data_IF_875130838170
#
_entry.id   IF_875130838170
#
_cell.length_a   1.000
_cell.length_b   1.000
_cell.length_c   1.000
_cell.angle_alpha   90.00
_cell.angle_beta   90.00
_cell.angle_gamma   90.00
#
_symmetry.space_group_name_H-M   'P 1'
#
loop_
_entity.id
_entity.type
_entity.pdbx_description
1 polymer ?
#
# COMPACT_ATOMS: atom_id res chain seq x y z
N UNK A 1 4.28 14.80 12.68
CA UNK A 1 4.83 15.55 11.90
C UNK A 1 6.23 15.43 11.13
N UNK A 2 6.43 14.78 9.80
CA UNK A 2 6.97 14.38 8.95
C UNK A 2 8.02 14.83 7.76
N UNK A 3 6.84 14.97 7.05
CA UNK A 3 7.38 14.83 5.63
C UNK A 3 7.52 16.10 5.18
N UNK A 4 7.21 17.30 5.95
CA UNK A 4 7.45 18.65 5.50
C UNK A 4 6.47 18.98 3.78
N UNK A 5 6.66 19.79 3.30
CA UNK A 5 6.13 20.12 2.16
C UNK A 5 6.36 19.58 1.27
N UNK A 6 5.49 18.79 0.15
CA UNK A 6 5.49 17.83 -0.86
C UNK A 6 4.57 18.69 -2.50
N UNK A 7 4.70 17.97 -3.30
CA UNK A 7 4.47 17.93 -4.45
C UNK A 7 3.85 16.96 -5.13
N UNK A 8 2.44 17.16 -5.47
CA UNK A 8 1.42 16.35 -6.12
C UNK A 8 2.21 16.40 -8.21
N UNK A 9 2.68 14.92 -7.99
CA UNK A 9 3.01 15.10 -9.20
C UNK A 9 2.12 13.70 -10.48
N UNK A 10 0.98 14.20 -11.15
CA UNK A 10 0.90 12.86 -11.95
C UNK A 10 1.82 12.40 -13.19
N UNK A 11 1.91 11.37 -12.75
CA UNK A 11 2.73 10.48 -14.09
C UNK A 11 1.75 9.57 -15.23
N UNK A 12 2.38 9.21 -15.93
CA UNK A 12 1.72 8.16 -17.48
C UNK A 12 2.12 6.99 -16.93
N UNK A 13 2.67 6.36 -16.04
CA UNK A 13 2.64 4.70 -15.59
C UNK A 13 4.10 4.79 -14.76
N UNK A 14 4.26 3.61 -14.11
CA UNK A 14 5.35 3.37 -13.37
C UNK A 14 6.69 3.31 -13.49
N UNK A 15 6.43 3.54 -14.81
CA UNK A 15 7.82 3.77 -15.42
C UNK A 15 8.20 5.07 -15.40
N UNK A 16 7.20 5.68 -15.93
CA UNK A 16 7.50 7.27 -16.03
C UNK A 16 7.69 7.82 -14.29
N UNK A 17 7.47 7.08 -13.35
CA UNK A 17 7.55 7.48 -11.79
C UNK A 17 9.25 7.39 -11.61
N UNK A 18 9.05 6.07 -11.91
CA UNK A 18 10.82 5.54 -11.78
C UNK A 18 12.16 6.05 -12.46
N UNK A 19 11.60 6.48 -13.52
CA UNK A 19 12.75 7.25 -14.08
C UNK A 19 12.54 8.75 -13.57
N UNK A 20 12.01 9.69 -13.31
CA UNK A 20 11.83 10.79 -12.77
C UNK A 20 12.38 10.62 -11.47
N UNK A 21 12.33 9.57 -10.45
CA UNK A 21 12.57 9.26 -9.67
C UNK A 21 14.11 9.74 -9.55
N UNK A 22 14.38 8.26 -10.40
CA UNK A 22 16.07 7.86 -10.71
C UNK A 22 16.61 9.25 -11.56
N UNK A 23 16.04 10.20 -11.91
CA UNK A 23 16.81 11.45 -12.54
C UNK A 23 16.97 12.45 -10.88
N UNK A 24 16.00 12.74 -10.28
CA UNK A 24 15.67 13.81 -9.46
C UNK A 24 17.31 13.04 -8.52
N UNK A 25 17.02 11.62 -8.04
CA UNK A 25 18.47 11.25 -7.30
C UNK A 25 19.37 11.82 -7.76
N UNK A 26 19.84 10.83 -8.93
CA UNK A 26 21.49 11.04 -9.98
C UNK A 26 21.56 12.37 -10.19
N UNK A 27 20.82 13.03 -10.91
CA UNK A 27 21.16 14.61 -11.57
C UNK A 27 20.96 15.21 -10.71
N UNK A 28 19.99 15.39 -9.45
CA UNK A 28 20.21 16.51 -8.97
C UNK A 28 20.25 16.45 -7.00
N UNK A 29 20.98 14.90 -6.98
CA UNK A 29 21.55 14.68 -5.74
C UNK A 29 19.88 15.02 -4.54
N UNK A 30 18.74 14.94 -4.71
CA UNK A 30 17.62 15.33 -3.84
C UNK A 30 17.22 13.72 -3.61
N UNK A 31 17.19 13.31 -2.22
CA UNK A 31 16.42 12.12 -1.43
C UNK A 31 14.80 12.78 -1.22
N UNK A 32 14.25 11.67 -2.18
CA UNK A 32 12.83 12.31 -2.04
C UNK A 32 12.24 10.79 -1.44
N UNK A 33 11.15 11.10 -0.86
CA UNK A 33 10.22 9.86 -0.12
C UNK A 33 8.65 10.18 -1.07
N UNK A 34 8.44 8.92 -1.81
CA UNK A 34 7.54 8.97 -2.35
C UNK A 34 6.26 8.26 -1.00
N UNK A 35 5.42 9.39 -1.37
CA UNK A 35 4.05 8.66 -0.81
C UNK A 35 2.98 7.89 -1.46
N UNK A 36 2.64 6.75 -0.54
CA UNK A 36 1.33 6.36 -1.70
C UNK A 36 0.05 7.23 -2.33
N UNK A 37 -0.02 6.86 -3.77
CA UNK A 37 -1.24 7.92 -4.42
C UNK A 37 -2.10 7.90 -3.59
N UNK A 38 -2.68 9.22 -3.18
CA UNK A 38 -4.44 9.86 -2.55
C UNK A 38 -5.20 10.20 -3.60
N UNK A 39 -6.70 9.86 -3.53
CA UNK A 39 -7.18 10.29 -4.29
C UNK A 39 -8.05 11.62 -3.12
N UNK A 40 -8.40 12.74 -3.66
CA UNK A 40 -9.80 13.70 -2.30
C UNK A 40 -10.65 12.99 -2.14
N UNK A 41 -11.14 12.41 -1.13
CA UNK A 41 -12.21 11.87 -0.66
C UNK A 41 -12.81 13.31 0.00
N UNK A 42 -14.14 12.82 0.21
CA UNK A 42 -15.06 14.11 0.53
C UNK A 42 -15.59 13.17 2.23
N UNK A 43 -15.64 13.87 3.12
CA UNK A 43 -15.96 13.48 4.65
C UNK A 43 -16.92 14.80 4.87
N UNK A 44 -18.56 13.99 5.06
CA UNK A 44 -19.07 14.66 5.75
C UNK A 44 -19.25 14.43 7.32
N UNK A 45 -18.51 15.51 8.23
CA UNK A 45 -19.10 15.54 9.42
C UNK A 45 -20.28 15.33 10.03
N UNK A 46 -20.36 14.91 11.64
CA UNK A 46 -21.61 14.77 12.25
C UNK A 46 -22.30 16.56 12.30
N UNK A 47 -21.63 17.56 12.19
CA UNK A 47 -21.68 19.02 12.55
C UNK A 47 -22.06 19.24 10.64
N UNK A 48 -22.58 19.13 10.24
CA UNK A 48 -23.09 18.78 8.43
C UNK A 48 -21.78 19.37 7.71
N UNK A 49 -20.47 19.65 8.28
CA UNK A 49 -19.31 20.26 7.85
C UNK A 49 -19.26 19.27 7.02
N UNK A 50 -18.68 19.82 5.45
CA UNK A 50 -17.98 19.04 4.29
C UNK A 50 -16.26 19.82 4.32
N UNK A 51 -15.59 17.96 4.58
CA UNK A 51 -14.45 18.37 4.43
C UNK A 51 -13.61 17.60 3.42
N UNK A 52 -12.51 17.96 2.63
CA UNK A 52 -11.89 17.39 2.05
C UNK A 52 -10.91 16.82 2.36
N UNK A 53 -10.02 16.04 2.31
CA UNK A 53 -9.06 15.03 3.05
C UNK A 53 -8.45 14.53 1.52
N UNK A 54 -7.33 14.91 1.36
CA UNK A 54 -5.79 14.17 0.57
C UNK A 54 -4.79 13.40 1.10
N UNK A 55 -4.57 14.43 1.95
CA UNK A 55 -3.53 13.66 3.35
C UNK A 55 -4.18 12.37 4.00
N UNK A 56 -3.59 11.30 4.32
CA UNK A 56 -4.11 10.73 5.11
C UNK A 56 -4.32 11.12 6.77
N UNK A 57 -2.79 12.02 7.00
CA UNK A 57 -2.64 12.47 8.26
C UNK A 57 -3.35 13.59 8.82
N UNK A 58 -4.53 14.18 7.60
CA UNK A 58 -5.74 14.95 8.12
C UNK A 58 -7.02 14.42 8.09
N UNK A 59 -7.11 13.07 7.91
CA UNK A 59 -8.29 12.22 8.39
C UNK A 59 -8.79 12.27 9.73
N UNK A 60 -10.51 13.22 9.52
CA UNK A 60 -10.98 13.56 11.06
C UNK A 60 -11.09 12.26 11.98
N UNK A 61 -11.62 12.53 13.00
CA UNK A 61 -11.73 11.41 14.06
C UNK A 61 -12.68 10.46 13.53
N UNK A 62 -12.79 9.41 13.75
CA UNK A 62 -13.53 8.34 13.64
C UNK A 62 -15.31 8.58 14.02
N UNK A 63 -15.16 9.19 14.89
CA UNK A 63 -16.21 9.22 15.94
C UNK A 63 -17.00 10.48 15.25
N UNK A 64 -16.75 11.83 14.56
CA UNK A 64 -16.98 13.21 14.15
C UNK A 64 -17.79 12.71 12.65
N UNK A 65 -17.23 11.31 11.99
CA UNK A 65 -17.48 11.25 10.78
C UNK A 65 -19.06 10.36 10.84
N UNK A 66 -20.29 11.17 9.81
CA UNK A 66 -21.36 10.93 9.35
C UNK A 66 -21.32 10.32 8.15
N UNK A 67 -20.71 10.84 7.04
CA UNK A 67 -20.39 9.71 5.90
C UNK A 67 -19.08 9.94 5.13
N UNK A 68 -18.32 9.14 4.61
CA UNK A 68 -17.70 9.10 3.81
C UNK A 68 -17.33 8.86 2.26
N UNK A 69 -16.91 9.22 1.06
CA UNK A 69 -17.22 9.51 0.06
C UNK A 69 -16.18 9.90 -0.85
N UNK A 70 -16.08 8.63 -2.02
CA UNK A 70 -14.85 8.21 -2.44
C UNK A 70 -15.41 9.22 -4.53
N UNK A 71 -14.45 9.25 -5.03
CA UNK A 71 -14.46 9.46 -6.01
C UNK A 71 -14.47 8.80 -6.85
N UNK A 72 -16.04 8.40 -7.87
CA UNK A 72 -16.07 7.67 -9.08
C UNK A 72 -16.01 8.12 -9.71
N UNK A 73 -15.37 7.21 -11.06
CA UNK A 73 -14.95 7.66 -12.32
C UNK A 73 -15.67 6.39 -13.39
N UNK A 74 -15.99 7.35 -14.65
CA UNK A 74 -16.37 6.46 -15.72
C UNK A 74 -15.51 6.08 -16.62
N UNK A 75 -14.75 4.78 -16.32
CA UNK A 75 -13.36 4.14 -17.35
C UNK A 75 -14.38 4.01 -18.52
N UNK A 76 -13.64 4.37 -19.98
CA UNK A 76 -14.07 3.41 -20.90
C UNK A 76 -12.90 3.07 -21.69
N UNK A 77 -12.63 1.35 -21.80
CA UNK A 77 -11.58 0.38 -22.26
C UNK A 77 -12.09 -0.28 -23.52
N UNK A 78 -11.14 0.28 -24.25
CA UNK A 78 -11.50 -0.64 -25.50
C UNK A 78 -10.24 -1.67 -25.67
N UNK A 79 -10.25 -2.62 -26.31
CA UNK A 79 -9.75 -3.90 -26.05
C UNK A 79 -11.03 -5.05 -27.15
N UNK A 80 -9.56 -6.03 -27.81
CA UNK A 80 -10.08 -7.38 -28.84
C UNK A 80 -10.88 -8.20 -27.73
N UNK A 81 -12.30 -8.17 -28.16
CA UNK A 81 -13.07 -9.40 -27.17
C UNK A 81 -12.26 -10.87 -27.22
N UNK A 82 -10.98 -11.27 -27.09
CA UNK A 82 -10.20 -12.56 -26.67
C UNK A 82 -9.73 -12.32 -25.57
N UNK A 83 -9.73 -10.79 -24.55
CA UNK A 83 -9.45 -10.51 -23.30
C UNK A 83 -10.58 -9.98 -23.06
N UNK A 84 -12.03 -10.32 -23.22
CA UNK A 84 -12.71 -9.57 -22.32
C UNK A 84 -13.34 -9.85 -21.09
N UNK A 85 -13.13 -11.36 -21.16
CA UNK A 85 -13.43 -12.32 -20.17
C UNK A 85 -12.49 -11.59 -18.76
N UNK A 86 -11.22 -11.34 -19.24
CA UNK A 86 -10.45 -11.45 -18.02
C UNK A 86 -10.06 -9.96 -17.83
N UNK A 87 -10.40 -8.96 -18.29
CA UNK A 87 -10.85 -7.35 -18.19
C UNK A 87 -12.18 -7.19 -17.19
N UNK A 88 -12.82 -8.16 -17.51
CA UNK A 88 -14.38 -7.77 -17.05
C UNK A 88 -14.16 -8.48 -15.36
N UNK A 89 -13.35 -9.81 -15.19
CA UNK A 89 -13.04 -10.16 -13.94
C UNK A 89 -11.61 -8.99 -12.78
N UNK A 90 -10.97 -8.19 -13.91
CA UNK A 90 -10.16 -7.18 -12.93
C UNK A 90 -11.05 -6.14 -12.80
N UNK A 91 -12.16 -5.89 -13.37
CA UNK A 91 -13.23 -4.42 -13.21
C UNK A 91 -13.77 -4.55 -11.89
N UNK A 92 -14.62 -6.27 -12.08
CA UNK A 92 -14.89 -6.93 -10.73
C UNK A 92 -14.13 -7.07 -9.88
N UNK A 93 -12.94 -7.44 -9.72
CA UNK A 93 -12.08 -7.31 -8.44
C UNK A 93 -12.09 -6.19 -7.72
N UNK A 94 -12.08 -4.87 -8.81
CA UNK A 94 -11.64 -3.54 -8.53
C UNK A 94 -13.31 -2.50 -8.06
N UNK A 95 -14.37 -3.13 -7.78
CA UNK A 95 -14.96 -2.64 -6.98
C UNK A 95 -16.18 -2.05 -8.29
N UNK A 96 -15.88 -2.39 -9.84
CA UNK A 96 -16.67 -1.79 -10.88
C UNK A 96 -18.17 -2.13 -10.74
N UNK A 97 -18.56 -1.30 -11.04
CA UNK A 97 -20.22 -1.51 -11.10
C UNK A 97 -20.81 -0.64 -12.69
N UNK A 98 -22.03 -0.94 -12.93
CA UNK A 98 -22.59 -0.46 -14.25
C UNK A 98 -22.11 -0.65 -15.16
N UNK A 99 -21.84 -1.97 -15.87
CA UNK A 99 -21.30 -2.44 -17.60
C UNK A 99 -21.88 -2.10 -18.46
N UNK A 100 -21.54 -1.30 -18.93
CA UNK A 100 -22.35 -1.16 -20.43
C UNK A 100 -20.98 -1.23 -21.45
N UNK A 101 -20.93 -2.19 -22.69
CA UNK A 101 -20.77 -3.41 -23.24
C UNK A 101 -20.91 -2.90 -24.65
N UNK A 102 -20.19 -2.38 -25.76
CA UNK A 102 -20.39 -1.96 -26.81
C UNK A 102 -19.75 -2.31 -27.74
N UNK A 103 -20.31 -3.54 -29.00
CA UNK A 103 -19.34 -3.82 -29.78
C UNK A 103 -19.26 -2.70 -31.25
N UNK A 104 -17.63 -2.12 -31.13
CA UNK A 104 -17.34 -0.91 -32.47
C UNK A 104 -17.23 -1.94 -33.57
N UNK A 105 -17.29 -2.98 -33.86
CA UNK A 105 -17.03 -3.71 -35.22
C UNK A 105 -16.54 -5.25 -35.03
N UNK A 106 -15.82 -6.02 -35.86
CA UNK A 106 -15.66 -7.51 -35.78
C UNK A 106 -14.28 -7.61 -34.84
N UNK A 107 -14.67 -8.60 -33.57
CA UNK A 107 -13.65 -8.32 -33.00
C UNK A 107 -13.31 -7.29 -31.85
N UNK A 108 -13.61 -5.95 -31.78
CA UNK A 108 -13.43 -5.20 -30.86
C UNK A 108 -14.62 -4.91 -29.68
N UNK A 109 -14.34 -4.42 -28.65
CA UNK A 109 -15.44 -4.41 -27.93
C UNK A 109 -14.86 -2.73 -26.82
N UNK A 110 -15.86 -1.93 -27.16
CA UNK A 110 -15.82 -1.19 -25.68
C UNK A 110 -16.69 -1.35 -24.26
N UNK A 111 -15.88 -1.06 -23.57
CA UNK A 111 -16.09 -1.85 -22.20
C UNK A 111 -16.34 -0.15 -21.21
N UNK A 112 -17.06 -0.23 -20.93
CA UNK A 112 -17.55 1.12 -19.51
C UNK A 112 -17.58 0.05 -18.86
N UNK A 113 -17.01 1.04 -17.35
CA UNK A 113 -17.68 0.75 -16.24
C UNK A 113 -17.75 1.80 -15.05
N UNK A 114 -17.96 1.83 -14.17
CA UNK A 114 -18.36 3.04 -13.46
C UNK A 114 -17.26 2.21 -11.51
N UNK A 115 -16.26 2.81 -11.54
CA UNK A 115 -15.66 2.26 -10.95
C UNK A 115 -14.67 3.49 -9.49
N UNK A 116 -14.13 3.20 -7.98
CA UNK A 116 -13.52 4.21 -7.36
C UNK A 116 -12.58 4.43 -8.43
N UNK A 117 -12.08 5.66 -8.43
CA UNK A 117 -10.98 6.05 -8.39
C UNK A 117 -9.21 5.96 -7.92
N UNK A 118 -9.55 5.43 -6.46
CA UNK A 118 -8.96 5.13 -5.61
C UNK A 118 -8.62 3.88 -5.94
N UNK A 119 -9.26 3.06 -6.27
CA UNK A 119 -8.88 1.72 -6.75
C UNK A 119 -8.26 1.94 -8.48
N UNK A 120 -8.43 2.48 -9.27
CA UNK A 120 -7.54 2.52 -10.49
C UNK A 120 -6.40 3.10 -10.21
N UNK A 121 -6.32 3.89 -9.67
CA UNK A 121 -4.88 4.74 -9.20
C UNK A 121 -3.29 3.78 -9.27
N UNK A 122 -3.92 2.94 -8.13
CA UNK A 122 -3.28 1.96 -7.93
C UNK A 122 -2.99 0.78 -8.57
N UNK A 123 -2.30 0.07 -9.18
CA UNK A 123 -1.69 -1.17 -10.34
C UNK A 123 -3.20 -1.46 -11.14
N UNK A 124 -4.20 -0.77 -11.34
CA UNK A 124 -5.14 -1.05 -12.63
C UNK A 124 -4.40 -0.83 -13.82
N UNK A 125 -3.88 -0.08 -13.97
CA UNK A 125 -3.26 0.30 -15.29
C UNK A 125 -1.77 -0.42 -15.81
N UNK A 126 -1.50 -1.01 -15.19
CA UNK A 126 -0.33 -1.69 -15.32
C UNK A 126 -0.90 -3.07 -15.85
N UNK A 127 -1.79 -3.49 -14.72
CA UNK A 127 -2.36 -5.22 -14.77
C UNK A 127 -3.14 -5.11 -16.00
N UNK A 128 -4.03 -4.21 -16.42
CA UNK A 128 -4.86 -4.16 -17.45
C UNK A 128 -3.85 -4.31 -18.73
N UNK A 129 -2.43 -3.70 -19.09
CA UNK A 129 -1.99 -3.09 -20.23
C UNK A 129 -1.07 -5.21 -19.98
N UNK A 130 -1.19 -5.62 -18.96
CA UNK A 130 -0.52 -7.22 -19.13
C UNK A 130 -1.26 -7.85 -19.35
N UNK A 131 -2.99 -7.81 -18.79
CA UNK A 131 -3.94 -8.71 -19.43
C UNK A 131 -3.99 -8.48 -20.48
N UNK A 132 -3.94 -7.46 -21.15
CA UNK A 132 -4.31 -7.17 -22.50
C UNK A 132 -3.36 -7.58 -23.44
N UNK A 133 -2.15 -7.97 -22.90
CA UNK A 133 -0.88 -7.89 -23.72
C UNK A 133 -0.61 -6.10 -24.38
N UNK A 134 -0.74 -5.07 -24.31
CA UNK A 134 -0.63 -4.22 -24.03
C UNK A 134 -1.82 -3.60 -25.45
N UNK A 135 -2.94 -4.10 -25.65
CA UNK A 135 -3.66 -4.29 -26.68
C UNK A 135 -4.96 -3.31 -26.25
N UNK A 136 -5.39 -3.03 -25.15
CA UNK A 136 -6.26 -2.59 -24.70
C UNK A 136 -5.99 -0.82 -24.15
N UNK A 137 -6.87 -0.11 -25.06
CA UNK A 137 -6.69 1.93 -24.38
C UNK A 137 -7.35 1.68 -23.07
N UNK A 138 -7.03 2.87 -22.48
CA UNK A 138 -8.01 2.95 -21.17
C UNK A 138 -7.99 4.54 -20.85
N UNK A 139 -9.41 5.14 -21.05
CA UNK A 139 -9.49 6.48 -21.14
C UNK A 139 -10.77 6.18 -19.45
N UNK A 140 -10.93 7.67 -18.80
CA UNK A 140 -11.50 7.68 -17.81
C UNK A 140 -12.02 8.97 -17.46
N UNK A 141 -12.99 9.37 -17.04
CA UNK A 141 -13.82 10.73 -16.43
C UNK A 141 -14.12 10.53 -15.00
N UNK A 142 -14.01 11.95 -14.71
CA UNK A 142 -14.70 12.03 -13.24
C UNK A 142 -16.27 12.22 -12.96
N UNK A 143 -16.89 11.55 -12.66
CA UNK A 143 -18.13 11.28 -12.32
C UNK A 143 -19.20 12.13 -11.22
N UNK A 144 -19.16 11.42 -10.24
CA UNK A 144 -19.45 11.71 -8.77
C UNK A 144 -18.89 11.80 -7.44
N UNK A 145 -18.88 12.46 -6.45
CA UNK A 145 -18.66 11.33 -5.48
C UNK A 145 -19.95 10.73 -4.79
N UNK A 146 -19.78 9.33 -4.25
CA UNK A 146 -20.47 8.13 -3.80
C UNK A 146 -19.90 7.78 -2.55
N UNK A 147 -21.20 7.63 -1.57
CA UNK A 147 -20.93 7.20 -0.26
C UNK A 147 -19.99 5.73 -0.04
N UNK A 148 -19.49 5.49 0.62
CA UNK A 148 -18.48 4.46 0.32
C UNK A 148 -18.17 3.79 1.98
N UNK A 149 -17.12 2.87 2.55
CA UNK A 149 -16.92 2.76 4.18
C UNK A 149 -15.67 2.64 4.27
N UNK A 150 -15.49 4.08 3.81
CA UNK A 150 -13.87 4.23 4.54
C UNK A 150 -13.43 3.91 5.24
N UNK A 151 -12.25 3.57 5.26
CA UNK A 151 -10.70 3.64 6.77
C UNK A 151 -9.97 3.54 6.64
N UNK A 152 -9.46 4.16 7.40
CA UNK A 152 -7.65 4.96 7.53
C UNK A 152 -6.90 3.79 8.36
N UNK A 153 -6.23 2.83 7.12
CA UNK A 153 -5.24 1.61 7.37
C UNK A 153 -3.86 2.35 7.75
N UNK A 154 -3.26 2.27 8.82
CA UNK A 154 -1.89 2.34 9.21
C UNK A 154 -1.06 1.64 9.49
N UNK A 155 0.31 1.93 8.55
CA UNK A 155 1.63 0.75 9.03
C UNK A 155 2.43 1.00 10.29
N UNK A 156 2.16 0.26 11.21
CA UNK A 156 3.48 0.18 12.08
C UNK A 156 4.58 -0.64 12.02
N UNK A 157 5.90 -0.08 12.26
CA UNK A 157 7.08 -0.67 12.11
C UNK A 157 7.46 -0.79 13.77
N UNK A 158 7.49 -1.65 14.42
CA UNK A 158 8.11 -1.63 16.34
C UNK A 158 6.98 -0.79 16.79
N UNK A 159 5.90 -1.05 16.26
CA UNK A 159 5.14 0.20 17.43
C UNK A 159 4.99 1.29 16.80
N UNK A 160 5.95 1.97 15.94
CA UNK A 160 5.88 3.28 15.41
C UNK A 160 5.22 3.64 14.20
N UNK A 161 4.19 4.25 14.51
CA UNK A 161 3.33 4.41 12.89
C UNK A 161 4.38 5.38 11.84
N UNK A 162 4.49 4.90 10.54
CA UNK A 162 4.63 5.45 9.66
C UNK A 162 3.93 6.46 8.75
N UNK A 163 3.82 7.15 8.81
CA UNK A 163 2.71 8.11 7.65
C UNK A 163 3.21 8.07 6.43
N UNK A 164 4.12 7.90 5.79
CA UNK A 164 4.44 7.69 4.81
C UNK A 164 3.31 6.94 3.97
N UNK A 165 3.39 5.46 4.39
CA UNK A 165 2.48 4.50 3.85
C UNK A 165 0.88 4.44 4.66
N UNK A 166 0.90 5.21 5.53
CA UNK A 166 -0.88 5.29 5.91
C UNK A 166 -1.30 5.65 4.79
N UNK A 167 -2.83 5.04 3.97
CA UNK A 167 -3.93 5.65 3.02
C UNK A 167 -5.29 4.84 3.93
N UNK A 168 -5.90 5.67 2.93
CA UNK A 168 -7.41 5.55 2.72
C UNK A 168 -7.87 4.13 2.15
N UNK A 169 -8.50 3.30 2.83
CA UNK A 169 -9.03 2.06 1.80
C UNK A 169 -10.41 1.92 2.65
N UNK A 170 -11.02 0.83 1.57
CA UNK A 170 -12.22 0.34 1.49
C UNK A 170 -11.91 -0.49 2.87
N UNK A 171 -12.68 -0.98 4.05
CA UNK A 171 -13.14 -1.42 4.87
C UNK A 171 -12.40 -3.34 4.39
N UNK A 172 -13.62 -3.82 2.93
CA UNK A 172 -13.45 -4.89 3.12
C UNK A 172 -12.03 -5.49 2.34
N UNK A 173 -11.41 -4.35 1.60
CA UNK A 173 -10.05 -4.86 0.91
C UNK A 173 -8.63 -4.00 1.99
N UNK A 174 -9.00 -3.40 3.33
CA UNK A 174 -8.28 -3.13 4.09
C UNK A 174 -7.34 -4.30 4.55
N UNK A 175 -7.98 -5.38 5.17
CA UNK A 175 -7.36 -6.84 5.68
C UNK A 175 -6.27 -7.03 4.28
N UNK A 176 -6.68 -7.39 3.26
CA UNK A 176 -6.14 -8.19 2.02
C UNK A 176 -4.63 -6.53 1.86
N UNK A 177 -4.59 -5.82 1.96
CA UNK A 177 -4.01 -4.29 1.49
C UNK A 177 -3.00 -4.57 2.47
N UNK A 178 -3.37 -4.36 3.99
CA UNK A 178 -2.40 -4.73 4.99
C UNK A 178 -1.31 -5.38 4.93
N UNK A 179 -2.14 -6.68 4.54
CA UNK A 179 -1.16 -8.20 4.90
C UNK A 179 -0.11 -8.29 3.23
N UNK A 180 -0.61 -7.84 2.50
CA UNK A 180 0.10 -7.36 0.90
C UNK A 180 1.60 -6.31 1.96
N UNK A 181 1.36 -5.13 2.03
CA UNK A 181 2.35 -4.56 2.32
C UNK A 181 3.33 -4.82 3.51
N UNK A 182 2.43 -5.92 4.76
CA UNK A 182 3.47 -6.03 5.61
C UNK A 182 4.26 -7.00 5.19
N UNK A 183 4.29 -7.68 4.00
CA UNK A 183 4.74 -9.09 3.48
C UNK A 183 6.34 -8.75 2.71
N UNK A 184 5.27 -7.68 2.19
CA UNK A 184 6.47 -6.67 1.03
C UNK A 184 7.70 -6.08 1.90
N UNK A 185 7.02 -5.37 3.13
CA UNK A 185 7.72 -4.36 4.04
C UNK A 185 8.62 -5.37 4.77
N UNK A 186 8.50 -6.79 4.88
CA UNK A 186 9.58 -7.96 5.33
C UNK A 186 10.57 -8.78 4.64
N UNK A 187 10.66 -8.33 3.20
CA UNK A 187 11.05 -8.55 2.10
C UNK A 187 12.37 -7.73 2.07
N UNK A 188 11.75 -6.34 2.13
CA UNK A 188 12.28 -5.29 1.89
C UNK A 188 13.64 -4.74 3.58
N UNK A 189 12.99 -4.95 4.31
CA UNK A 189 13.73 -4.64 5.45
C UNK A 189 14.90 -5.80 5.79
N UNK A 190 16.11 -4.90 5.92
CA UNK A 190 16.80 -6.10 6.43
C UNK A 190 16.72 -6.49 7.66
N UNK A 191 17.25 -7.62 8.05
CA UNK A 191 17.33 -8.52 8.97
C UNK A 191 17.96 -7.85 10.06
N UNK A 192 17.57 -7.57 11.24
CA UNK A 192 18.25 -6.83 12.05
C UNK A 192 18.75 -8.17 13.62
N UNK A 193 19.43 -7.81 14.71
CA UNK A 193 20.02 -8.51 15.62
C UNK A 193 18.71 -8.68 16.76
N UNK A 194 17.46 -8.16 16.66
CA UNK A 194 16.43 -8.23 17.33
C UNK A 194 15.00 -8.11 15.98
N UNK A 195 13.81 -8.60 16.74
CA UNK A 195 13.14 -9.15 16.21
C UNK A 195 12.10 -8.00 15.17
N UNK A 196 12.21 -7.66 14.40
CA UNK A 196 11.01 -6.26 14.34
C UNK A 196 9.39 -6.59 13.76
N UNK A 197 8.86 -6.15 14.70
CA UNK A 197 6.81 -6.54 13.90
C UNK A 197 6.71 -5.29 13.14
N UNK A 198 6.19 -5.89 11.90
CA UNK A 198 5.17 -5.47 10.85
C UNK A 198 4.25 -5.20 11.21
N UNK A 199 3.27 -4.31 11.57
CA UNK A 199 1.52 -4.07 11.58
C UNK A 199 0.34 -3.46 10.72
N UNK A 200 -0.15 -4.11 10.31
CA UNK A 200 -0.78 -2.96 9.64
C UNK A 200 -2.71 -2.93 10.74
N UNK A 201 -2.94 -1.36 10.97
CA UNK A 201 -4.02 -1.30 11.89
C UNK A 201 -5.10 -0.59 11.06
N UNK A 202 -6.13 -0.88 12.11
CA UNK A 202 -7.10 0.26 11.55
C UNK A 202 -7.50 0.84 12.87
N UNK A 203 -7.14 2.47 13.25
CA UNK A 203 -7.08 3.01 14.52
C UNK A 203 -6.14 2.70 15.48
N UNK A 204 -7.18 1.91 16.22
CA UNK A 204 -6.36 1.07 17.35
C UNK A 204 -6.24 -1.02 17.26
N UNK A 205 -6.89 -1.33 16.07
CA UNK A 205 -7.33 -2.38 16.02
C UNK A 205 -6.02 -3.12 15.13
N UNK A 206 -4.95 -3.72 15.06
CA UNK A 206 -4.43 -4.77 14.79
C UNK A 206 -4.97 -5.96 13.15
N UNK A 207 -5.04 -5.41 12.11
CA UNK A 207 -5.88 -6.42 11.62
C UNK A 207 -5.24 -7.07 10.45
N UNK A 208 -3.51 -7.38 10.50
CA UNK A 208 -2.45 -7.97 9.64
C UNK A 208 -1.13 -7.85 10.88
N UNK A 209 -0.33 -8.87 10.75
CA UNK A 209 1.10 -8.64 11.72
C UNK A 209 1.96 -9.62 10.75
N UNK A 210 3.12 -9.11 10.37
CA UNK A 210 4.14 -9.74 10.00
C UNK A 210 5.46 -9.59 10.97
N UNK A 211 6.32 -10.71 10.97
CA UNK A 211 7.14 -10.60 12.13
C UNK A 211 8.81 -11.08 10.93
N UNK A 212 9.57 -9.99 10.66
CA UNK A 212 10.97 -10.32 10.75
C UNK A 212 12.02 -11.07 11.68
N UNK A 213 12.31 -11.94 11.28
CA UNK A 213 13.37 -12.80 12.52
C UNK A 213 14.69 -12.19 12.91
N UNK A 214 14.76 -12.11 13.77
CA UNK A 214 15.70 -11.49 14.22
C UNK A 214 17.49 -12.64 13.75
N UNK A 215 18.42 -11.87 13.68
CA UNK A 215 19.84 -12.66 13.32
C UNK A 215 20.11 -13.39 14.71
N UNK A 216 20.66 -14.76 14.75
CA UNK A 216 20.42 -15.39 15.70
C UNK A 216 22.38 -15.88 15.52
N UNK A 217 23.41 -15.13 16.50
CA UNK A 217 24.20 -16.21 16.54
C UNK A 217 24.03 -17.44 17.66
N UNK A 218 24.67 -18.85 16.90
CA UNK A 218 24.95 -19.84 18.04
C UNK A 218 25.72 -19.81 18.81
N UNK A 219 25.29 -19.65 20.23
CA UNK A 219 26.19 -19.09 21.27
C UNK A 219 26.28 -20.18 21.82
N UNK A 220 25.68 -21.36 21.68
CA UNK A 220 26.11 -23.17 22.05
C UNK A 220 26.83 -23.63 21.52
N UNK A 221 27.78 -23.20 20.17
CA UNK A 221 28.59 -23.95 19.35
C UNK A 221 29.84 -24.79 20.05
N UNK A 222 30.20 -23.56 21.05
CA UNK A 222 31.77 -23.86 21.88
C UNK A 222 31.34 -25.01 23.31
N UNK A 223 30.13 -25.39 23.59
CA UNK A 223 29.66 -26.04 24.59
C UNK A 223 29.14 -27.72 24.62
N UNK A 224 30.51 -27.82 24.13
CA UNK A 224 30.74 -29.40 24.21
C UNK A 224 30.27 -30.86 25.25
N UNK A 225 30.05 -29.93 26.35
CA UNK A 225 29.68 -30.32 27.41
C UNK A 225 28.55 -30.55 27.57
N UNK A 226 27.81 -31.63 28.65
CA UNK A 226 26.50 -31.70 29.04
C UNK A 226 25.77 -30.55 29.96
N UNK A 227 26.68 -29.82 30.25
CA UNK A 227 26.46 -28.79 31.59
C UNK A 227 25.40 -27.67 30.86
N UNK A 228 23.62 -27.76 31.10
CA UNK A 228 22.69 -27.12 30.97
C UNK A 228 22.65 -25.64 31.33
N UNK A 229 23.92 -25.51 32.67
CA UNK A 229 23.77 -24.28 33.47
C UNK A 229 24.90 -23.38 32.77
N UNK A 230 25.37 -23.91 31.91
CA UNK A 230 26.50 -22.59 30.96
C UNK A 230 25.68 -22.40 29.86
N UNK A 231 24.82 -23.27 29.26
CA UNK A 231 24.00 -23.11 28.17
C UNK A 231 22.81 -21.93 28.27
N UNK A 232 22.47 -22.07 29.29
CA UNK A 232 21.72 -21.32 29.71
C UNK A 232 22.22 -19.49 30.30
N UNK A 233 23.25 -19.60 30.87
CA UNK A 233 23.52 -18.47 30.64
C UNK A 233 24.01 -17.89 29.86
N UNK A 234 24.66 -18.13 28.98
CA UNK A 234 24.72 -17.91 27.37
C UNK A 234 23.14 -17.45 26.72
N UNK A 235 22.37 -18.04 26.87
CA UNK A 235 21.16 -18.11 26.24
C UNK A 235 20.71 -16.45 26.64
N UNK A 236 20.64 -16.53 28.13
CA UNK A 236 19.81 -15.50 29.31
C UNK A 236 21.13 -13.69 28.32
N UNK A 237 22.18 -14.05 28.81
CA UNK A 237 22.64 -13.23 28.22
C UNK A 237 22.39 -12.40 26.84
N UNK A 238 22.19 -13.48 25.47
CA UNK A 238 21.98 -12.82 24.21
C UNK A 238 20.20 -12.83 24.44
N UNK A 239 19.74 -12.94 24.97
CA UNK A 239 17.89 -12.66 25.45
C UNK A 239 18.21 -11.39 25.93
N UNK A 240 18.95 -11.17 26.95
CA UNK A 240 18.74 -9.60 27.78
C UNK A 240 19.75 -8.72 26.78
N UNK A 241 20.62 -9.08 25.85
CA UNK A 241 21.41 -8.13 24.88
C UNK A 241 20.00 -7.59 23.64
N UNK A 242 19.20 -9.03 23.41
CA UNK A 242 18.60 -8.39 22.21
C UNK A 242 16.98 -7.60 22.90
N UNK A 243 16.72 -7.58 24.10
CA UNK A 243 15.86 -6.96 24.42
C UNK A 243 16.46 -5.95 24.52
N UNK A 244 17.58 -5.20 25.15
CA UNK A 244 18.12 -3.87 24.92
C UNK A 244 18.47 -3.38 23.80
N UNK A 245 19.03 -4.05 22.62
CA UNK A 245 18.73 -3.68 21.43
C UNK A 245 17.24 -2.99 20.95
N UNK A 246 16.22 -4.05 21.51
CA UNK A 246 14.86 -3.88 20.70
C UNK A 246 14.54 -2.41 21.11
N UNK A 247 14.68 -2.12 22.19
CA UNK A 247 13.93 -0.57 23.07
C UNK A 247 14.57 0.05 22.41
N UNK A 248 15.73 0.77 22.05
CA UNK A 248 17.29 1.34 21.42
C UNK A 248 16.84 1.72 20.13
N UNK A 249 16.64 0.69 19.46
CA UNK A 249 16.83 0.50 18.38
C UNK A 249 15.92 1.02 16.86
N UNK A 250 15.77 1.99 16.75
CA UNK A 250 15.70 2.58 15.26
C UNK A 250 15.64 2.21 14.50
N UNK A 251 14.12 1.42 13.27
CA UNK A 251 14.24 0.93 11.83
C UNK A 251 14.24 1.76 11.06
N UNK A 252 15.64 1.58 10.64
CA UNK A 252 15.66 2.47 9.23
C UNK A 252 15.01 2.14 7.67
N UNK A 253 13.60 2.53 7.17
CA UNK A 253 13.23 2.02 6.29
C UNK A 253 13.74 2.13 5.34
N UNK A 254 14.50 1.40 4.38
CA UNK A 254 14.99 2.01 3.18
C UNK A 254 13.99 2.53 1.82
N UNK A 255 14.38 3.29 0.86
CA UNK A 255 13.43 3.69 -0.12
C UNK A 255 13.04 2.79 -0.84
N UNK A 256 13.57 1.76 -1.66
CA UNK A 256 13.04 0.66 -2.17
C UNK A 256 11.68 -0.54 -1.61
N UNK A 257 11.90 -0.20 -0.47
CA UNK A 257 10.56 -0.89 0.66
C UNK A 257 9.45 -0.14 0.55
N UNK A 258 9.66 1.42 0.54
CA UNK A 258 8.39 1.83 -0.24
C UNK A 258 8.03 2.01 -1.38
N UNK A 259 9.16 1.63 -2.59
CA UNK A 259 8.23 1.60 -3.77
C UNK A 259 8.01 -0.07 -3.95
N UNK A 260 8.41 -0.98 -3.13
CA UNK A 260 7.75 -2.34 -3.04
C UNK A 260 6.43 -2.21 -2.69
N UNK A 261 6.21 -1.75 -1.35
CA UNK A 261 5.25 -1.72 -1.17
C UNK A 261 3.83 -1.21 -2.00
N UNK A 262 4.36 -0.16 -2.44
CA UNK A 262 3.51 0.44 -4.16
C UNK A 262 3.52 -0.53 -5.48
N UNK A 263 3.96 -1.38 -5.66
CA UNK A 263 4.08 -2.45 -6.87
C UNK A 263 3.08 -3.84 -6.26
N UNK A 264 2.66 -3.70 -6.34
CA UNK A 264 1.61 -5.41 -6.28
C UNK A 264 1.90 -6.43 -7.59
N UNK A 265 1.95 -7.67 -7.43
CA UNK A 265 2.39 -8.76 -8.22
C UNK A 265 1.70 -8.90 -9.52
N UNK A 266 2.49 -8.89 -10.37
CA UNK A 266 2.64 -9.86 -10.81
C UNK A 266 3.57 -9.48 -12.06
N UNK A 267 5.08 -9.73 -11.75
CA UNK A 267 5.90 -11.01 -12.50
C UNK A 267 5.91 -12.00 -12.39
#
# INVERSE_FOLDING_TARGET
AALGQGFRCGFLGLLHLDIVQERLEREFNLSIILSVPSVRYRFSLTDKTVIYVDNPAHYPDPIEIDKGEEPYIRSSMMLPERYLGAVMKLCMEKRGVNSVMNYTGPGRVELSYEMPLAEVIYDFYDRFKSVTQGYGSFDYDIIDYRESNLVLMDILVNGEKVDALSQIAHRDRARARALLACERLKEEIPRQMFKIAIQGAIGGEIIARTTISAFRKDVTAKCYGGDITRKRKLLEKQKAGKKRMKMIGSVSIPQSAFLAVLKSDTD
#
